data_IF_655883550334
#
_entry.id   IF_655883550334
#
_cell.length_a   1.000
_cell.length_b   1.000
_cell.length_c   1.000
_cell.angle_alpha   90.00
_cell.angle_beta   90.00
_cell.angle_gamma   90.00
#
_symmetry.space_group_name_H-M   'P 1'
#
loop_
_entity.id
_entity.type
_entity.pdbx_description
1 polymer ?
#
# COMPACT_ATOMS: atom_id res chain seq x y z
N UNK A 1 -28.76 8.44 11.52
CA UNK A 1 -28.45 7.49 10.13
C UNK A 1 -29.19 6.30 10.15
N UNK A 2 -30.38 6.16 9.68
CA UNK A 2 -31.28 4.42 9.89
C UNK A 2 -30.03 3.12 9.01
N UNK A 3 -29.58 2.39 9.46
CA UNK A 3 -28.45 1.25 9.14
C UNK A 3 -29.84 0.28 7.80
N UNK A 4 -29.49 0.79 6.65
CA UNK A 4 -30.78 -0.15 6.05
C UNK A 4 -30.03 -1.68 5.85
N UNK A 5 -30.59 -2.71 6.59
CA UNK A 5 -30.77 -4.06 6.84
C UNK A 5 -30.77 -4.91 5.14
N UNK A 6 -30.25 -5.39 4.57
CA UNK A 6 -30.19 -6.17 3.77
C UNK A 6 -31.41 -6.99 3.37
N UNK A 7 -32.55 -7.08 3.05
CA UNK A 7 -34.21 -7.70 3.04
C UNK A 7 -33.18 -9.02 2.64
N UNK A 8 -33.87 -10.39 3.38
CA UNK A 8 -32.85 -11.66 3.36
C UNK A 8 -33.80 -12.49 2.62
N UNK A 9 -34.49 -11.81 1.30
CA UNK A 9 -35.58 -12.50 0.40
C UNK A 9 -34.62 -12.61 -1.42
N UNK A 10 -33.46 -12.68 -1.06
CA UNK A 10 -32.79 -12.97 -2.57
C UNK A 10 -30.86 -13.63 -2.45
N UNK A 11 -31.54 -14.25 -1.19
CA UNK A 11 -30.11 -15.51 -0.90
C UNK A 11 -31.00 -16.40 -1.85
N UNK A 12 -30.12 -16.81 -2.71
CA UNK A 12 -30.02 -18.07 -2.62
C UNK A 12 -29.00 -18.71 -2.02
N UNK A 13 -29.80 -20.13 -1.39
CA UNK A 13 -28.55 -21.04 -0.51
C UNK A 13 -27.63 -21.68 -0.92
N UNK A 14 -26.18 -21.21 0.14
CA UNK A 14 -25.11 -21.96 -0.20
C UNK A 14 -25.23 -23.24 -0.47
N UNK A 15 -25.45 -23.84 -1.47
CA UNK A 15 -25.64 -25.30 -1.53
C UNK A 15 -23.80 -26.16 -1.56
N UNK A 16 -23.84 -26.96 -1.20
CA UNK A 16 -22.51 -27.50 -1.74
C UNK A 16 -22.11 -27.68 -3.55
N UNK A 17 -23.42 -27.62 -3.95
CA UNK A 17 -22.90 -27.92 -5.39
C UNK A 17 -22.54 -26.57 -6.22
N UNK A 18 -22.76 -24.92 -5.21
CA UNK A 18 -22.04 -23.70 -5.56
C UNK A 18 -20.14 -23.96 -5.69
N UNK A 19 -20.06 -24.59 -4.90
CA UNK A 19 -18.50 -24.49 -4.41
C UNK A 19 -18.18 -25.85 -5.59
N UNK A 20 -18.70 -26.62 -6.03
CA UNK A 20 -18.11 -27.21 -7.02
C UNK A 20 -17.88 -26.83 -8.83
N UNK A 21 -18.85 -25.17 -8.71
CA UNK A 21 -19.21 -24.91 -9.90
C UNK A 21 -17.45 -23.81 -10.45
N UNK A 22 -17.43 -23.12 -9.28
CA UNK A 22 -16.30 -22.17 -9.12
C UNK A 22 -14.88 -23.04 -9.41
N UNK A 23 -15.23 -23.30 -11.12
CA UNK A 23 -13.31 -23.23 -12.11
C UNK A 23 -12.45 -22.17 -11.58
N UNK A 24 -11.04 -22.47 -11.12
CA UNK A 24 -10.16 -21.55 -10.08
C UNK A 24 -9.75 -21.12 -11.13
N UNK A 25 -9.67 -19.99 -11.29
CA UNK A 25 -9.12 -18.82 -12.52
C UNK A 25 -7.46 -19.48 -12.26
N UNK A 26 -7.14 -19.14 -13.79
CA UNK A 26 -5.50 -19.57 -13.85
C UNK A 26 -4.76 -18.46 -12.90
N UNK A 27 -3.80 -19.01 -11.74
CA UNK A 27 -3.48 -18.28 -10.77
C UNK A 27 -2.24 -17.45 -11.80
N UNK A 28 -2.52 -15.86 -11.85
CA UNK A 28 -1.24 -15.27 -12.71
C UNK A 28 -0.78 -15.19 -12.16
N UNK A 29 0.87 -15.09 -12.67
CA UNK A 29 2.28 -15.27 -12.54
C UNK A 29 2.58 -14.31 -11.37
N UNK A 30 3.09 -14.31 -10.53
CA UNK A 30 3.89 -13.11 -9.72
C UNK A 30 4.66 -12.10 -10.30
N UNK A 31 3.93 -11.04 -10.46
CA UNK A 31 4.86 -9.71 -11.09
C UNK A 31 6.16 -10.01 -9.95
N UNK A 32 7.34 -10.07 -10.24
CA UNK A 32 8.65 -10.40 -9.80
C UNK A 32 9.51 -9.10 -10.07
N UNK A 33 8.89 -7.75 -10.52
CA UNK A 33 10.32 -6.76 -10.67
C UNK A 33 10.49 -6.58 -9.77
N UNK A 34 12.31 -5.95 -9.55
CA UNK A 34 12.94 -5.30 -8.60
C UNK A 34 12.06 -4.48 -7.74
N UNK A 35 11.31 -3.22 -8.48
CA UNK A 35 9.98 -2.51 -7.65
C UNK A 35 9.23 -3.26 -6.17
N UNK A 36 8.57 -4.34 -6.83
CA UNK A 36 7.79 -5.37 -6.41
C UNK A 36 8.32 -6.09 -5.26
N UNK A 37 9.49 -6.34 -5.83
CA UNK A 37 10.18 -7.36 -4.86
C UNK A 37 10.81 -6.45 -3.33
N UNK A 38 11.43 -5.20 -3.73
CA UNK A 38 11.66 -4.27 -2.41
C UNK A 38 10.37 -4.11 -1.71
N UNK A 39 9.09 -3.93 -2.40
CA UNK A 39 7.97 -3.47 -1.52
C UNK A 39 7.71 -4.32 -0.91
N UNK A 40 8.20 -5.62 -0.97
CA UNK A 40 7.42 -6.27 -0.28
C UNK A 40 8.34 -6.67 0.85
N UNK A 41 9.72 -6.71 0.76
CA UNK A 41 11.01 -7.01 1.65
C UNK A 41 10.70 -6.11 2.74
N UNK A 42 10.31 -4.83 2.48
CA UNK A 42 10.36 -3.38 3.53
C UNK A 42 9.20 -3.64 4.59
N UNK A 43 7.90 -4.58 3.69
CA UNK A 43 6.73 -4.69 4.52
C UNK A 43 6.93 -5.79 5.14
N UNK A 44 7.78 -6.81 4.64
CA UNK A 44 8.32 -8.26 6.02
C UNK A 44 8.61 -7.40 6.85
N UNK A 45 10.26 -6.58 6.73
CA UNK A 45 11.29 -6.01 7.71
C UNK A 45 9.91 -5.45 8.70
N UNK A 46 9.23 -4.71 8.73
CA UNK A 46 8.10 -3.57 9.02
C UNK A 46 7.79 -4.46 10.02
N UNK A 47 6.89 -5.37 9.61
CA UNK A 47 6.26 -6.64 10.10
C UNK A 47 6.91 -7.41 11.44
N UNK A 48 8.29 -7.33 11.19
CA UNK A 48 9.07 -8.28 11.88
C UNK A 48 9.74 -7.41 13.20
N UNK A 49 9.26 -5.99 12.95
CA UNK A 49 9.90 -5.14 13.82
C UNK A 49 8.83 -4.67 14.65
N UNK A 50 7.50 -5.37 14.54
CA UNK A 50 6.15 -4.82 14.94
C UNK A 50 5.69 -3.41 14.66
N UNK A 51 5.41 -3.30 13.72
CA UNK A 51 4.97 -2.00 12.64
C UNK A 51 4.13 -2.81 12.36
N UNK A 52 3.14 -2.41 11.70
CA UNK A 52 2.06 -1.87 10.63
C UNK A 52 2.04 -1.85 9.17
N UNK A 53 2.00 -2.20 8.18
CA UNK A 53 2.34 -1.52 6.96
C UNK A 53 1.06 -2.14 5.87
N UNK A 54 0.38 -1.10 5.52
CA UNK A 54 -0.26 -1.01 3.97
C UNK A 54 0.43 -0.50 2.90
N UNK A 55 0.56 -1.24 1.78
CA UNK A 55 0.90 -0.98 0.19
C UNK A 55 -0.29 -0.19 0.03
N UNK A 56 0.24 1.00 -0.93
CA UNK A 56 -1.00 1.83 -1.47
C UNK A 56 -0.39 1.64 -2.96
N UNK A 57 -1.92 1.55 -3.86
CA UNK A 57 -2.08 2.10 -5.33
C UNK A 57 -2.79 2.96 -5.43
N UNK A 58 -2.10 4.27 -6.29
CA UNK A 58 -3.09 5.52 -6.92
C UNK A 58 -3.21 5.06 -8.38
N UNK A 59 -4.42 4.53 -8.58
CA UNK A 59 -4.31 4.54 -10.22
C UNK A 59 -5.99 5.20 -10.48
N UNK A 60 -5.71 5.36 -11.82
CA UNK A 60 -7.68 5.72 -12.32
C UNK A 60 -8.58 4.68 -12.40
N UNK A 61 -9.78 4.84 -12.85
CA UNK A 61 -11.10 3.80 -12.89
C UNK A 61 -10.47 3.79 -14.44
N UNK A 62 -11.09 2.67 -15.26
CA UNK A 62 -11.12 2.85 -16.66
C UNK A 62 -12.71 2.54 -16.39
N UNK A 63 -13.61 3.48 -17.26
CA UNK A 63 -15.04 3.42 -17.58
C UNK A 63 -15.11 3.22 -18.92
N UNK A 64 -15.60 1.90 -19.56
CA UNK A 64 -15.94 1.43 -20.75
C UNK A 64 -16.95 2.67 -21.59
N UNK A 65 -17.56 3.04 -20.92
CA UNK A 65 -18.99 3.96 -21.33
C UNK A 65 -18.00 5.54 -21.57
N UNK A 66 -17.30 5.99 -20.91
CA UNK A 66 -16.86 7.14 -21.48
C UNK A 66 -15.48 6.75 -22.24
N UNK A 67 -15.15 5.89 -22.70
CA UNK A 67 -14.13 5.01 -23.56
C UNK A 67 -12.85 5.72 -22.67
N UNK A 68 -12.52 5.50 -21.11
CA UNK A 68 -11.22 6.03 -21.07
C UNK A 68 -11.22 5.73 -19.31
N UNK A 69 -9.90 6.46 -18.27
CA UNK A 69 -9.79 6.12 -17.25
C UNK A 69 -10.43 7.69 -16.70
N UNK A 70 -11.07 7.62 -15.37
CA UNK A 70 -10.99 8.43 -14.97
C UNK A 70 -10.24 8.75 -13.11
N UNK A 71 -10.50 9.73 -12.91
CA UNK A 71 -9.03 9.99 -11.55
C UNK A 71 -9.96 9.57 -10.50
N UNK A 72 -9.21 8.79 -9.80
CA UNK A 72 -9.57 8.68 -8.27
C UNK A 72 -9.44 9.62 -7.57
N UNK A 73 -10.34 9.25 -6.79
CA UNK A 73 -10.34 10.15 -5.80
C UNK A 73 -9.26 9.86 -4.32
N UNK A 74 -7.86 9.27 -4.94
CA UNK A 74 -6.59 8.89 -4.29
C UNK A 74 -5.96 10.36 -4.50
N UNK A 75 -5.22 10.74 -2.93
CA UNK A 75 -4.23 11.88 -3.46
C UNK A 75 -3.15 11.39 -4.16
N UNK A 76 -2.45 12.17 -5.19
CA UNK A 76 -1.82 11.44 -5.95
C UNK A 76 -0.24 11.87 -5.26
N UNK A 77 0.88 11.59 -5.13
CA UNK A 77 1.95 10.92 -4.76
C UNK A 77 1.95 10.29 -3.31
N UNK A 78 1.09 9.94 -2.91
CA UNK A 78 0.79 9.45 -2.12
C UNK A 78 1.96 7.96 -2.12
N UNK A 79 2.52 7.68 -0.91
CA UNK A 79 3.95 6.61 -0.49
C UNK A 79 3.66 5.30 -1.04
N UNK A 80 4.49 4.59 -1.73
CA UNK A 80 4.02 3.67 -2.13
C UNK A 80 3.32 2.70 -1.19
N UNK A 81 4.14 2.60 0.23
CA UNK A 81 3.26 1.87 1.27
C UNK A 81 3.75 3.44 2.65
N UNK A 82 2.26 3.05 3.44
CA UNK A 82 2.30 3.69 4.56
C UNK A 82 2.21 2.50 5.40
N UNK A 83 2.77 2.73 6.59
CA UNK A 83 3.24 2.23 7.95
C UNK A 83 3.04 2.97 9.36
N UNK A 84 2.81 2.57 10.00
CA UNK A 84 2.77 2.65 11.80
C UNK A 84 3.32 1.86 12.48
N UNK A 85 4.76 2.29 12.77
CA UNK A 85 5.52 1.83 13.51
C UNK A 85 5.53 2.84 15.17
N UNK A 86 5.71 2.40 16.86
CA UNK A 86 5.83 2.88 17.88
C UNK A 86 4.82 3.71 17.54
N UNK A 87 4.01 3.78 17.28
CA UNK A 87 2.75 4.95 17.35
C UNK A 87 3.03 5.81 16.04
N UNK A 88 3.88 5.97 15.63
CA UNK A 88 4.32 7.09 14.49
C UNK A 88 4.47 6.72 12.89
N UNK A 89 3.38 8.20 12.50
CA UNK A 89 3.20 7.67 10.87
C UNK A 89 4.58 7.88 10.01
N UNK A 90 4.58 6.44 9.17
CA UNK A 90 6.12 6.38 7.86
C UNK A 90 5.19 6.64 6.73
N UNK A 91 5.81 7.45 5.87
CA UNK A 91 5.26 7.49 4.55
C UNK A 91 6.93 6.80 3.72
N UNK A 92 6.59 5.72 2.74
CA UNK A 92 7.45 5.04 2.25
C UNK A 92 7.46 4.89 0.72
N UNK A 93 8.49 5.53 0.10
CA UNK A 93 8.77 5.63 -1.25
C UNK A 93 9.48 5.10 -1.84
N UNK A 94 9.11 4.35 -3.19
CA UNK A 94 10.35 3.01 -3.50
C UNK A 94 10.71 3.94 -4.37
N UNK A 95 12.09 3.65 -4.80
CA UNK A 95 12.62 4.52 -6.03
C UNK A 95 13.83 3.62 -6.12
N UNK A 96 13.79 2.60 -7.79
CA UNK A 96 14.34 1.74 -7.62
C UNK A 96 15.41 2.33 -9.11
N UNK A 97 17.06 2.49 -8.94
CA UNK A 97 17.45 2.60 -10.16
C UNK A 97 17.97 4.20 -10.26
N UNK A 98 17.20 4.41 -11.78
CA UNK A 98 17.09 5.78 -12.17
C UNK A 98 15.86 6.84 -11.71
N UNK A 99 15.04 6.28 -10.92
CA UNK A 99 13.74 6.72 -10.27
C UNK A 99 13.61 8.02 -9.42
N UNK A 100 12.65 9.07 -9.70
CA UNK A 100 13.03 10.19 -8.89
C UNK A 100 11.76 10.55 -8.84
N UNK A 101 11.77 11.38 -7.61
CA UNK A 101 10.09 11.72 -6.84
C UNK A 101 9.86 12.64 -8.22
N UNK A 102 8.49 12.88 -7.93
CA UNK A 102 7.53 13.23 -9.00
C UNK A 102 7.47 14.82 -7.86
N UNK A 103 6.83 16.07 -8.43
CA UNK A 103 6.54 17.28 -7.94
C UNK A 103 5.28 16.68 -7.02
N UNK A 104 4.38 15.50 -7.06
CA UNK A 104 3.01 15.41 -6.37
C UNK A 104 3.47 14.52 -5.15
N UNK A 105 5.15 14.21 -5.29
CA UNK A 105 5.51 13.06 -4.37
C UNK A 105 6.29 13.97 -3.12
N UNK A 106 6.83 14.89 -3.65
CA UNK A 106 7.68 15.67 -3.13
C UNK A 106 6.49 17.35 -2.03
N UNK A 107 5.27 17.03 -2.65
CA UNK A 107 4.45 18.01 -1.98
C UNK A 107 3.64 16.97 -0.89
N UNK A 108 3.56 15.39 -0.98
CA UNK A 108 3.01 15.07 0.18
C UNK A 108 4.27 14.76 0.83
N UNK A 109 5.26 14.17 0.71
CA UNK A 109 6.51 14.65 1.52
C UNK A 109 6.15 15.68 2.45
N UNK A 110 6.43 16.54 2.05
CA UNK A 110 6.23 18.02 3.26
C UNK A 110 5.24 17.93 3.64
N UNK A 111 4.21 18.05 3.27
CA UNK A 111 2.81 17.80 4.15
C UNK A 111 2.72 16.79 5.27
N UNK A 112 3.86 15.75 5.10
CA UNK A 112 3.71 14.42 5.96
C UNK A 112 4.83 15.14 7.07
N UNK A 113 5.80 15.09 6.56
CA UNK A 113 6.76 16.38 7.55
C UNK A 113 6.62 17.12 8.63
N UNK A 114 5.73 18.37 8.05
CA UNK A 114 4.90 18.91 8.45
C UNK A 114 3.99 18.78 9.22
N UNK A 115 2.81 17.93 9.57
CA UNK A 115 2.36 17.10 10.69
C UNK A 115 2.92 16.37 11.07
N UNK A 116 4.43 16.04 11.43
CA UNK A 116 5.04 15.02 11.90
C UNK A 116 5.44 13.59 11.35
N UNK A 117 5.16 13.23 10.59
CA UNK A 117 5.26 12.38 10.19
C UNK A 117 6.26 11.80 9.71
N UNK A 118 7.38 10.78 9.39
CA UNK A 118 8.32 10.20 8.58
C UNK A 118 7.74 10.23 7.58
N UNK A 119 8.89 10.30 6.57
CA UNK A 119 8.70 10.23 5.30
C UNK A 119 10.44 9.64 4.50
N UNK A 120 9.99 8.53 4.39
CA UNK A 120 11.20 7.75 3.34
C UNK A 120 11.40 7.54 2.05
N UNK A 121 12.55 7.55 1.68
CA UNK A 121 13.10 7.17 -0.08
C UNK A 121 13.61 5.96 0.20
N UNK A 122 13.25 4.58 -0.17
CA UNK A 122 13.81 3.79 -0.05
C UNK A 122 14.29 3.15 -1.49
N UNK A 123 15.46 2.92 -1.57
CA UNK A 123 16.22 3.02 -2.91
C UNK A 123 16.35 1.03 -3.50
N UNK A 124 16.87 1.11 -1.73
CA UNK A 124 17.33 -0.80 -1.92
C UNK A 124 17.36 -1.12 0.05
N UNK A 125 16.98 -2.49 0.03
CA UNK A 125 16.40 -2.98 1.18
C UNK A 125 17.54 -2.44 2.65
N UNK A 126 18.91 -2.27 2.04
CA UNK A 126 19.85 -2.47 3.42
C UNK A 126 19.97 -0.82 4.10
N UNK A 127 19.85 0.03 2.88
CA UNK A 127 19.83 1.56 3.02
C UNK A 127 18.25 1.30 4.21
N UNK A 128 17.46 1.52 3.79
CA UNK A 128 16.29 1.30 4.09
C UNK A 128 16.23 0.84 5.72
N UNK A 129 16.50 -0.37 5.72
CA UNK A 129 17.01 -1.13 7.20
C UNK A 129 17.71 -0.08 8.17
N UNK A 130 18.97 0.43 7.81
CA UNK A 130 19.85 1.30 8.60
C UNK A 130 18.82 2.89 8.93
N UNK A 131 18.21 3.43 7.98
CA UNK A 131 17.28 4.47 8.51
C UNK A 131 16.28 4.38 9.40
N UNK A 132 15.82 2.82 9.09
CA UNK A 132 14.71 2.37 9.99
C UNK A 132 15.40 2.40 11.62
N UNK A 133 16.34 1.54 11.21
CA UNK A 133 16.99 1.16 13.04
C UNK A 133 17.18 2.31 13.26
N UNK A 134 17.58 3.42 13.05
CA UNK A 134 18.30 4.44 13.45
C UNK A 134 16.75 5.56 14.10
N UNK A 135 15.89 5.51 13.18
CA UNK A 135 14.58 6.17 13.94
C UNK A 135 14.11 5.39 15.45
N UNK A 136 14.11 4.37 14.93
CA UNK A 136 13.07 3.14 16.16
C UNK A 136 14.05 3.02 16.72
N UNK A 137 15.07 4.03 17.56
CA UNK A 137 15.92 3.29 18.78
C UNK A 137 14.98 3.19 20.29
N UNK A 138 14.72 2.18 20.76
CA UNK A 138 14.55 2.02 21.91
C UNK A 138 14.46 3.10 22.96
N UNK A 139 13.30 3.57 23.71
CA UNK A 139 13.98 4.78 24.68
C UNK A 139 14.85 4.52 25.58
N UNK A 140 15.76 3.18 26.06
CA UNK A 140 16.24 2.78 26.63
C UNK A 140 17.51 1.85 25.96
N UNK A 141 18.47 2.41 25.50
CA UNK A 141 19.60 1.61 24.86
C UNK A 141 20.96 2.26 25.79
#
# INVERSE_FOLDING_TARGET
MKRIKPTTSNLLPYSAERTAALQSKPKHKKNTTTTNRLTNDIRDFIARHGGYSIRCNVSGFYRPELGGYIRSGSTLGTPDIIAVINGNFYGIEIKVGKDWQSPDQKAVQQGIEDAGGVYLLATDLDSFKATFQALIKPPFA
#
